data_IF_501001756911
#
_entry.id   IF_501001756911
#
_cell.length_a   1.000
_cell.length_b   1.000
_cell.length_c   1.000
_cell.angle_alpha   90.00
_cell.angle_beta   90.00
_cell.angle_gamma   90.00
#
_symmetry.space_group_name_H-M   'P 1'
#
loop_
_entity.id
_entity.type
_entity.pdbx_description
1 polymer ?
#
# COMPACT_ATOMS: atom_id res chain seq x y z
N UNK A 1 -7.40 21.38 -11.44
CA UNK A 1 -8.59 20.25 -11.74
C UNK A 1 -8.32 18.84 -11.01
N UNK A 2 -9.29 18.04 -10.83
CA UNK A 2 -8.42 16.80 -10.13
C UNK A 2 -8.41 16.00 -10.47
N UNK A 3 -8.20 15.92 -11.90
CA UNK A 3 -8.37 14.68 -12.98
C UNK A 3 -6.61 13.69 -13.23
N UNK A 4 -5.40 14.68 -12.66
CA UNK A 4 -4.33 14.25 -12.64
C UNK A 4 -4.06 12.98 -11.32
N UNK A 5 -4.78 14.09 -10.11
CA UNK A 5 -4.95 13.64 -8.30
C UNK A 5 -5.44 12.23 -8.83
N UNK A 6 -7.02 12.35 -9.41
CA UNK A 6 -7.56 11.03 -9.45
C UNK A 6 -6.97 9.86 -10.59
N UNK A 7 -6.47 10.06 -11.71
CA UNK A 7 -5.56 9.62 -12.55
C UNK A 7 -4.62 8.42 -11.70
N UNK A 8 -3.67 9.35 -10.86
CA UNK A 8 -2.38 8.83 -9.75
C UNK A 8 -3.69 7.67 -8.97
N UNK A 9 -4.56 8.01 -8.36
CA UNK A 9 -5.00 7.26 -7.10
C UNK A 9 -5.87 6.28 -7.61
N UNK A 10 -6.75 6.66 -8.69
CA UNK A 10 -7.73 5.68 -9.14
C UNK A 10 -7.39 4.54 -10.37
N UNK A 11 -7.00 5.46 -10.79
CA UNK A 11 -5.98 4.98 -12.87
C UNK A 11 -5.18 4.20 -12.52
N UNK A 12 -4.17 4.45 -11.89
CA UNK A 12 -2.49 3.92 -11.40
C UNK A 12 -2.71 3.66 -10.61
N UNK A 13 -3.04 3.29 -9.21
CA UNK A 13 -2.37 3.03 -8.19
C UNK A 13 -2.87 1.20 -7.89
N UNK A 14 -4.14 0.79 -8.62
CA UNK A 14 -4.36 -0.46 -8.96
C UNK A 14 -2.80 -1.46 -9.25
N UNK A 15 -1.88 -0.98 -9.72
CA UNK A 15 -0.59 -1.37 -10.08
C UNK A 15 0.33 -1.69 -8.82
N UNK A 16 0.49 -0.18 -8.47
CA UNK A 16 1.06 0.14 -6.64
C UNK A 16 0.51 -1.32 -6.01
N UNK A 17 -0.74 -1.40 -5.92
CA UNK A 17 -1.13 -2.38 -4.62
C UNK A 17 -0.84 -3.98 -5.37
N UNK A 18 -0.84 -4.14 -6.47
CA UNK A 18 -0.64 -5.64 -7.19
C UNK A 18 1.25 -5.88 -6.48
N UNK A 19 1.79 -4.43 -6.67
CA UNK A 19 3.35 -4.59 -6.55
C UNK A 19 3.60 -5.14 -5.29
N UNK A 20 2.94 -4.45 -4.69
CA UNK A 20 2.73 -4.90 -2.79
C UNK A 20 1.96 -5.98 -2.46
N UNK A 21 1.12 -6.66 -3.01
CA UNK A 21 0.61 -7.42 -2.98
C UNK A 21 1.79 -9.20 -3.43
N UNK A 22 2.52 -8.60 -4.40
CA UNK A 22 3.52 -9.63 -4.88
C UNK A 22 4.24 -9.60 -3.52
N UNK A 23 5.02 -8.46 -3.47
CA UNK A 23 5.79 -8.24 -2.27
C UNK A 23 5.50 -8.95 -0.95
N UNK A 24 4.68 -8.80 -0.76
CA UNK A 24 3.96 -9.20 0.85
C UNK A 24 3.70 -10.83 0.57
N UNK A 25 3.13 -11.36 -0.53
CA UNK A 25 3.50 -12.77 -1.40
C UNK A 25 4.50 -13.32 -0.93
N UNK A 26 6.08 -12.91 -1.59
CA UNK A 26 6.93 -13.60 -1.22
C UNK A 26 7.47 -13.16 -0.60
N UNK A 27 7.26 -12.25 0.58
CA UNK A 27 7.74 -12.68 2.44
C UNK A 27 7.33 -13.94 2.44
N UNK A 28 5.74 -13.64 2.49
CA UNK A 28 5.47 -15.31 2.94
C UNK A 28 5.37 -16.42 2.56
N UNK A 29 6.04 -16.61 1.19
CA UNK A 29 6.71 -17.82 0.56
C UNK A 29 8.06 -17.74 1.29
N UNK A 30 8.99 -16.84 1.54
CA UNK A 30 10.39 -16.44 2.10
C UNK A 30 10.04 -17.57 3.75
N UNK A 31 9.00 -17.37 4.08
CA UNK A 31 8.76 -17.96 5.48
C UNK A 31 7.79 -18.92 5.78
N UNK A 32 8.02 -20.03 4.51
CA UNK A 32 7.37 -21.05 4.06
C UNK A 32 5.64 -21.29 3.82
N UNK A 33 5.44 -20.55 3.41
CA UNK A 33 3.81 -20.41 2.84
C UNK A 33 3.81 -20.79 1.49
N UNK A 34 2.91 -22.10 1.16
CA UNK A 34 2.57 -22.04 -0.23
C UNK A 34 1.93 -21.07 -1.19
N UNK A 35 2.42 -20.58 -2.31
CA UNK A 35 2.60 -19.50 -3.48
C UNK A 35 1.21 -18.86 -2.58
N UNK A 36 0.12 -20.26 -4.17
CA UNK A 36 -1.37 -20.10 -3.79
C UNK A 36 -2.10 -19.43 -2.63
N UNK A 37 -1.74 -19.88 -1.43
CA UNK A 37 -1.92 -19.16 0.24
C UNK A 37 -2.01 -17.61 0.24
N UNK A 38 -0.27 -17.55 -0.03
CA UNK A 38 0.21 -16.26 0.36
C UNK A 38 -0.42 -15.18 -0.38
N UNK A 39 -0.88 -15.55 -1.84
CA UNK A 39 -1.33 -14.40 -2.85
C UNK A 39 -3.36 -14.13 -1.90
N UNK A 40 -3.80 -15.10 -1.51
CA UNK A 40 -5.17 -15.14 -1.03
C UNK A 40 -4.77 -14.06 0.34
N UNK A 41 -3.86 -15.24 1.26
CA UNK A 41 -3.97 -13.91 2.53
C UNK A 41 -3.23 -12.83 2.15
N UNK A 42 -2.15 -12.11 1.33
CA UNK A 42 -2.37 -11.13 0.95
C UNK A 42 -3.07 -10.36 0.36
N UNK A 43 -3.96 -10.63 -0.47
CA UNK A 43 -5.05 -9.98 -0.83
C UNK A 43 -6.47 -9.71 -0.02
N UNK A 44 -6.62 -10.71 1.28
CA UNK A 44 -7.59 -10.04 1.99
C UNK A 44 -7.12 -9.48 2.67
N UNK A 45 -5.41 -9.52 3.60
CA UNK A 45 -5.26 -8.36 4.10
C UNK A 45 -5.45 -7.06 3.97
N UNK A 46 -4.87 -7.00 2.59
CA UNK A 46 -5.16 -5.85 2.03
C UNK A 46 -6.39 -4.81 1.89
N UNK A 47 -7.63 -5.96 1.11
CA UNK A 47 -8.94 -5.72 1.37
C UNK A 47 -9.41 -5.30 2.18
N UNK A 48 -9.09 -6.37 3.61
CA UNK A 48 -9.98 -6.18 5.08
C UNK A 48 -9.62 -4.58 5.42
N UNK A 49 -7.83 -4.05 5.54
CA UNK A 49 -7.35 -3.29 5.82
C UNK A 49 -8.17 -1.33 4.87
N UNK A 50 -7.96 -1.82 3.93
CA UNK A 50 -8.59 -0.74 3.33
C UNK A 50 -10.44 -0.44 3.23
N UNK A 51 -11.24 -1.49 3.46
CA UNK A 51 -12.86 -1.38 4.44
C UNK A 51 -12.62 -1.19 5.48
N UNK A 52 -11.47 -1.37 6.41
CA UNK A 52 -11.80 -0.77 7.96
C UNK A 52 -12.04 0.57 7.61
N UNK A 53 -10.53 0.97 6.97
CA UNK A 53 -10.34 2.94 6.70
C UNK A 53 -12.52 3.26 6.00
N UNK A 54 -12.68 2.31 5.12
CA UNK A 54 -13.73 3.16 4.74
C UNK A 54 -14.97 3.32 5.32
N UNK A 55 -15.02 1.97 6.66
CA UNK A 55 -16.42 1.53 7.14
C UNK A 55 -16.38 2.60 8.37
N UNK A 56 -14.42 2.53 8.79
CA UNK A 56 -14.55 3.31 10.21
C UNK A 56 -14.61 4.77 10.32
N UNK A 57 -14.19 5.18 9.17
CA UNK A 57 -13.71 6.54 8.74
C UNK A 57 -12.93 7.33 10.18
N UNK A 58 -12.04 6.31 10.24
CA UNK A 58 -10.98 6.40 11.14
C UNK A 58 -9.68 6.96 10.30
N UNK A 59 -9.04 7.91 10.87
CA UNK A 59 -7.49 8.12 10.27
C UNK A 59 -6.48 6.98 10.15
N UNK A 60 -5.73 6.24 8.98
CA UNK A 60 -5.22 5.21 8.95
C UNK A 60 -4.08 5.06 9.87
N UNK A 61 -3.64 6.35 10.42
CA UNK A 61 -2.63 6.32 11.35
C UNK A 61 -3.25 5.35 12.62
N UNK A 62 -4.30 5.65 12.53
CA UNK A 62 -5.30 5.65 14.38
C UNK A 62 -5.14 4.04 14.23
N UNK A 63 -5.35 3.56 12.86
CA UNK A 63 -5.81 2.03 12.92
C UNK A 63 -4.72 1.04 12.70
N UNK A 64 -3.07 1.79 11.99
CA UNK A 64 -2.26 1.78 12.13
C UNK A 64 -1.79 0.96 13.46
N UNK A 65 -1.88 2.17 14.53
CA UNK A 65 -1.48 2.28 15.92
C UNK A 65 -1.91 1.26 16.59
N UNK A 66 -3.08 0.69 16.16
CA UNK A 66 -4.14 -0.26 16.84
C UNK A 66 -3.64 -1.82 16.87
N UNK A 67 -2.81 -1.98 15.61
CA UNK A 67 -2.45 -3.31 15.36
C UNK A 67 -0.75 -3.23 15.72
N UNK A 68 -0.21 -1.92 16.17
CA UNK A 68 1.24 -2.00 16.39
C UNK A 68 1.23 -1.89 18.38
N UNK A 69 1.32 -3.40 18.69
CA UNK A 69 1.24 -3.58 20.26
C UNK A 69 2.70 -3.45 20.81
N UNK A 70 2.88 -2.52 21.69
CA UNK A 70 4.26 -2.26 22.53
C UNK A 70 5.46 -3.63 22.01
N UNK A 71 6.34 -3.34 21.42
CA UNK A 71 7.64 -4.42 21.44
C UNK A 71 7.33 -5.44 20.63
N UNK A 72 5.74 -5.33 19.79
CA UNK A 72 5.68 -6.43 18.99
C UNK A 72 5.84 -6.38 17.48
N UNK A 73 5.75 -7.74 17.23
CA UNK A 73 6.14 -8.01 15.61
C UNK A 73 5.88 -6.98 14.62
N UNK A 74 4.61 -6.52 14.63
CA UNK A 74 4.09 -5.37 13.60
C UNK A 74 4.93 -4.09 13.46
N UNK A 75 5.00 -3.10 14.85
CA UNK A 75 5.91 -2.26 15.18
C UNK A 75 7.44 -2.18 14.29
N UNK A 76 7.84 -3.22 14.95
CA UNK A 76 9.42 -3.70 14.26
C UNK A 76 9.30 -4.16 12.52
N UNK A 77 8.20 -4.40 11.81
CA UNK A 77 8.02 -4.59 10.51
C UNK A 77 7.69 -3.21 10.18
N UNK A 78 6.77 -2.25 10.95
CA UNK A 78 6.70 -0.56 10.43
C UNK A 78 8.08 0.00 10.49
N UNK A 79 8.99 -0.02 11.57
CA UNK A 79 10.32 0.78 11.41
C UNK A 79 10.96 0.18 10.44
N UNK A 80 11.09 -1.04 9.67
CA UNK A 80 11.66 -1.55 8.86
C UNK A 80 11.27 -0.53 7.37
N UNK A 81 9.70 -0.66 7.23
CA UNK A 81 9.47 0.26 6.62
C UNK A 81 9.80 1.43 5.78
N UNK A 82 9.54 2.36 7.21
CA UNK A 82 9.79 3.96 7.68
C UNK A 82 11.55 4.11 7.00
N UNK A 83 12.50 2.87 7.85
CA UNK A 83 13.83 3.37 7.00
C UNK A 83 13.94 3.06 5.45
N UNK A 84 13.42 2.23 4.97
CA UNK A 84 13.68 2.03 3.32
C UNK A 84 12.73 3.05 3.19
N UNK A 85 12.07 4.43 2.91
CA UNK A 85 11.17 4.97 2.53
C UNK A 85 9.95 5.00 2.36
N UNK A 86 9.07 3.63 2.65
CA UNK A 86 7.85 3.18 2.47
C UNK A 86 6.83 4.28 1.80
N UNK A 87 6.44 5.57 2.94
CA UNK A 87 5.50 6.45 2.59
C UNK A 87 6.32 7.54 0.80
N UNK A 88 7.75 7.60 1.07
CA UNK A 88 8.12 8.80 0.07
C UNK A 88 8.62 8.03 -0.97
N UNK A 89 8.48 6.66 -1.08
CA UNK A 89 8.31 5.78 -2.23
C UNK A 89 6.84 5.87 -3.40
N UNK A 90 6.02 5.80 -2.50
CA UNK A 90 4.14 5.89 -2.85
C UNK A 90 3.92 7.59 -3.49
N UNK A 91 4.31 8.51 -2.66
CA UNK A 91 4.34 10.44 -2.53
C UNK A 91 5.26 10.27 -3.97
N UNK A 92 6.27 9.73 -3.80
CA UNK A 92 7.35 10.39 -5.08
C UNK A 92 6.54 9.26 -6.25
N UNK A 93 6.34 8.15 -6.51
CA UNK A 93 5.55 7.34 -7.65
C UNK A 93 4.36 8.00 -7.99
N UNK A 94 3.65 8.34 -7.23
CA UNK A 94 1.82 9.12 -7.73
C UNK A 94 2.62 10.85 -8.22
N UNK A 95 3.62 11.24 -7.52
CA UNK A 95 3.94 12.50 -8.13
C UNK A 95 4.40 12.55 -9.64
N UNK A 96 5.44 11.67 -9.98
CA UNK A 96 5.46 11.41 -11.44
C UNK A 96 4.58 10.69 -11.98
N UNK A 97 3.24 10.23 -11.57
CA UNK A 97 2.02 9.82 -12.55
C UNK A 97 1.01 10.86 -12.52
N UNK A 98 1.48 11.66 -12.10
CA UNK A 98 0.38 13.01 -12.02
C UNK A 98 1.37 14.08 -13.00
N UNK A 99 2.54 14.10 -13.24
CA UNK A 99 3.82 14.48 -13.95
C UNK A 99 3.35 14.35 -15.22
N UNK A 100 3.36 13.15 -15.61
CA UNK A 100 3.39 11.97 -16.69
C UNK A 100 1.83 12.34 -17.46
N UNK A 101 0.47 11.90 -16.62
CA UNK A 101 -0.53 12.79 -16.89
C UNK A 101 -0.62 13.86 -17.74
N UNK A 102 -0.38 14.63 -16.79
CA UNK A 102 -0.39 16.66 -17.14
C UNK A 102 0.41 16.63 -18.86
N UNK A 103 1.33 15.94 -18.56
CA UNK A 103 2.36 16.00 -19.97
C UNK A 103 1.62 15.70 -20.85
N UNK A 104 0.75 14.57 -21.00
CA UNK A 104 0.03 13.95 -21.55
C UNK A 104 -1.43 14.89 -22.43
N UNK A 105 -2.04 15.41 -21.16
CA UNK A 105 -3.30 15.89 -21.83
C UNK A 105 -2.87 17.22 -22.57
N UNK A 106 -1.41 17.67 -22.12
CA UNK A 106 -0.98 18.93 -23.34
C UNK A 106 -0.47 18.58 -24.63
N UNK A 107 -0.28 17.83 -25.01
CA UNK A 107 0.58 16.86 -26.49
C UNK A 107 -0.79 16.86 -27.11
#
# INVERSE_FOLDING_TARGET
SMIHPVVGVSGSAPAYVFMFLEAMADAAVLGGMPRAQAYKFAAQAVMGSAKMVLETGKHPGELKDMVCSPGGTTIEAVRVLEERGFRAAVIEAMAKCMEKSEKLSKS
#
